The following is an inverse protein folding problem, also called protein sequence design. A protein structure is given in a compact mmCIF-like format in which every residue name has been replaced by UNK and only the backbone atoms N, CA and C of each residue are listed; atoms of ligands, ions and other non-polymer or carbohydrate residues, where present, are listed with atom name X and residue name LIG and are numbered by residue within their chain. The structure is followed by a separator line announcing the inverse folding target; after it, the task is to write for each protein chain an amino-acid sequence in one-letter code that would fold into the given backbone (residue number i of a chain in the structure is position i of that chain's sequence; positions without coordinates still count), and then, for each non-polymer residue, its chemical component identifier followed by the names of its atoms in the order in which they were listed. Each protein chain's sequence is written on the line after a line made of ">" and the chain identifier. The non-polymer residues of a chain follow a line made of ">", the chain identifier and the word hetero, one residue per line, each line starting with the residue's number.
data_IF_309665009435
#
_entry.id   IF_309665009435
#
_cell.length_a   1.000
_cell.length_b   1.000
_cell.length_c   1.000
_cell.angle_alpha   90.00
_cell.angle_beta   90.00
_cell.angle_gamma   90.00
#
_symmetry.space_group_name_H-M   'P 1'
#
loop_
_entity.id
_entity.type
_entity.pdbx_description
1 polymer ?
#
# COMPACT_ATOMS: atom_id res chain seq x y z
N UNK A 1 -25.52 -3.16 -26.94
CA UNK A 1 -25.73 -4.76 -26.04
C UNK A 1 -25.54 -5.10 -24.74
N UNK A 2 -26.56 -5.44 -23.93
CA UNK A 2 -26.12 -5.86 -22.89
C UNK A 2 -25.34 -6.72 -22.03
N UNK A 3 -24.29 -6.48 -21.53
CA UNK A 3 -22.81 -7.02 -20.90
C UNK A 3 -23.47 -8.88 -20.72
N UNK A 4 -22.51 -9.71 -20.75
CA UNK A 4 -23.09 -11.26 -20.72
C UNK A 4 -23.07 -11.27 -18.79
N UNK A 5 -22.75 -10.34 -18.45
CA UNK A 5 -22.32 -10.78 -16.97
C UNK A 5 -23.26 -9.11 -15.91
N UNK A 6 -23.52 -8.95 -15.14
CA UNK A 6 -24.57 -8.13 -14.27
C UNK A 6 -22.96 -7.07 -14.02
N UNK A 7 -21.82 -7.79 -13.62
CA UNK A 7 -20.90 -6.92 -13.10
C UNK A 7 -20.18 -6.07 -13.91
N UNK A 8 -20.30 -6.35 -15.59
CA UNK A 8 -19.66 -5.35 -16.13
C UNK A 8 -20.16 -4.04 -16.90
N UNK A 9 -21.81 -4.26 -16.15
CA UNK A 9 -22.41 -2.70 -16.02
C UNK A 9 -22.26 -2.06 -15.05
N UNK A 10 -21.53 -2.37 -14.15
CA UNK A 10 -21.30 -1.70 -12.79
C UNK A 10 -19.83 -0.32 -13.38
N UNK A 11 -20.48 0.86 -12.95
CA UNK A 11 -19.41 1.55 -13.39
C UNK A 11 -17.74 1.46 -12.61
N UNK A 12 -18.43 1.24 -11.76
CA UNK A 12 -16.74 1.10 -10.55
C UNK A 12 -16.01 -0.38 -10.92
N UNK A 13 -16.66 -1.69 -11.64
CA UNK A 13 -15.96 -2.65 -12.78
C UNK A 13 -15.16 -1.77 -13.57
N UNK A 14 -15.97 -0.97 -14.49
CA UNK A 14 -15.35 -0.38 -15.48
C UNK A 14 -14.07 0.44 -15.37
N UNK A 15 -14.12 1.32 -13.94
CA UNK A 15 -13.31 1.81 -13.89
C UNK A 15 -12.05 0.91 -13.29
N UNK A 16 -12.03 0.10 -12.52
CA UNK A 16 -11.02 -1.19 -11.99
C UNK A 16 -10.19 -1.58 -13.28
N UNK A 17 -10.98 -2.10 -14.48
CA UNK A 17 -10.36 -2.46 -15.55
C UNK A 17 -9.85 -1.18 -16.53
N UNK A 18 -9.85 0.24 -16.13
CA UNK A 18 -9.52 0.99 -16.79
C UNK A 18 -8.02 1.24 -16.00
N UNK A 19 -8.18 1.22 -14.63
CA UNK A 19 -6.54 1.20 -14.16
C UNK A 19 -5.97 0.13 -14.21
N UNK A 20 -6.43 -1.63 -14.52
CA UNK A 20 -5.45 -2.39 -15.11
C UNK A 20 -5.06 -1.70 -16.44
N UNK A 21 -5.71 -1.65 -17.12
CA UNK A 21 -5.21 -1.26 -18.71
C UNK A 21 -4.06 0.10 -18.46
N UNK A 22 -4.59 0.70 -17.56
CA UNK A 22 -3.46 2.12 -17.22
C UNK A 22 -2.55 1.56 -17.03
N UNK A 23 -2.43 0.87 -15.85
CA UNK A 23 -0.95 -0.02 -15.34
C UNK A 23 -0.53 -1.02 -16.43
N UNK A 24 -0.85 -1.56 -16.92
CA UNK A 24 -0.20 -2.34 -17.81
C UNK A 24 0.54 -1.69 -19.51
N UNK A 25 -0.17 -0.27 -19.73
CA UNK A 25 0.61 0.79 -20.12
C UNK A 25 1.82 1.39 -19.93
N UNK A 26 1.88 1.99 -18.53
CA UNK A 26 2.95 1.72 -17.73
C UNK A 26 4.10 1.11 -17.18
N UNK A 27 3.43 -0.06 -17.19
CA UNK A 27 4.59 -1.01 -16.38
C UNK A 27 5.98 -1.14 -17.40
N UNK A 28 6.12 -0.96 -18.58
CA UNK A 28 6.93 -0.76 -19.35
C UNK A 28 8.15 0.46 -19.16
N UNK A 29 7.54 1.55 -18.41
CA UNK A 29 8.43 2.61 -17.88
C UNK A 29 8.92 2.46 -16.93
N UNK A 30 8.72 1.16 -16.04
CA UNK A 30 9.71 0.94 -14.73
C UNK A 30 10.99 0.46 -14.66
N UNK A 31 11.66 1.30 -14.13
CA UNK A 31 13.43 1.07 -14.85
C UNK A 31 14.14 -0.21 -14.44
N UNK A 32 13.06 -0.44 -12.98
CA UNK A 32 13.67 -1.45 -11.79
C UNK A 32 13.17 -2.36 -11.50
N UNK A 33 12.84 -3.70 -11.56
CA UNK A 33 12.02 -4.58 -11.06
C UNK A 33 12.61 -4.52 -9.10
N UNK A 34 11.59 -4.17 -8.67
CA UNK A 34 11.67 -4.17 -7.50
C UNK A 34 10.18 -4.75 -6.76
N UNK A 35 10.03 -4.98 -5.05
CA UNK A 35 8.96 -5.98 -5.01
C UNK A 35 7.61 -5.15 -4.63
N UNK A 36 7.11 -3.77 -4.93
CA UNK A 36 6.26 -3.02 -5.48
C UNK A 36 5.95 -3.59 -6.80
N UNK A 37 6.81 -4.06 -7.77
CA UNK A 37 6.06 -3.97 -9.45
C UNK A 37 5.27 -5.49 -9.00
N UNK A 38 5.60 -6.67 -8.70
CA UNK A 38 4.95 -8.03 -8.25
C UNK A 38 3.89 -7.32 -7.29
N UNK A 39 4.00 -6.46 -6.46
CA UNK A 39 2.05 -6.37 -5.71
C UNK A 39 1.39 -5.63 -6.57
N UNK A 40 1.80 -4.60 -7.33
CA UNK A 40 1.31 -3.88 -7.55
C UNK A 40 0.27 -4.87 -9.25
N UNK A 41 1.10 -5.38 -9.63
CA UNK A 41 0.60 -6.25 -10.91
C UNK A 41 -0.76 -7.14 -10.07
N UNK A 42 0.03 -7.29 -8.80
CA UNK A 42 -1.46 -8.42 -8.37
C UNK A 42 -2.82 -7.53 -7.53
N UNK A 43 -2.17 -6.56 -7.22
CA UNK A 43 -3.32 -6.08 -6.44
C UNK A 43 -4.27 -4.97 -7.65
N UNK A 44 -3.81 -4.33 -8.75
CA UNK A 44 -4.23 -3.49 -9.64
C UNK A 44 -5.41 -5.16 -10.18
N UNK A 45 -4.90 -6.01 -10.27
CA UNK A 45 -5.84 -7.48 -10.87
C UNK A 45 -6.66 -7.73 -9.62
N UNK A 46 -6.25 -7.90 -8.29
CA UNK A 46 -7.70 -8.06 -7.35
C UNK A 46 -8.67 -6.95 -7.57
N UNK A 47 -8.29 -6.16 -7.81
CA UNK A 47 -9.54 -4.95 -7.50
C UNK A 47 -10.73 -5.41 -8.21
N UNK A 48 -11.01 -5.79 -9.62
CA UNK A 48 -12.17 -5.68 -10.34
C UNK A 48 -12.53 -7.10 -10.30
N UNK A 49 -11.42 -8.44 -9.35
CA UNK A 49 -11.57 -9.51 -9.43
C UNK A 49 -12.65 -9.34 -7.99
N UNK A 50 -12.33 -8.71 -7.24
CA UNK A 50 -13.24 -8.83 -5.90
C UNK A 50 -14.54 -8.15 -6.05
N UNK A 51 -14.65 -6.82 -7.27
CA UNK A 51 -15.82 -6.30 -7.40
C UNK A 51 -16.84 -7.35 -7.75
N UNK A 52 -16.46 -7.75 -8.87
CA UNK A 52 -16.83 -9.43 -9.21
C UNK A 52 -17.24 -10.31 -8.59
N UNK A 53 -17.00 -10.88 -7.55
CA UNK A 53 -17.02 -11.32 -6.84
C UNK A 53 -18.45 -11.02 -6.00
N UNK A 54 -17.90 -9.39 -5.75
CA UNK A 54 -18.72 -8.95 -4.66
C UNK A 54 -20.52 -8.81 -5.26
N UNK A 55 -20.39 -8.64 -6.51
CA UNK A 55 -21.70 -9.00 -7.56
C UNK A 55 -22.45 -9.93 -7.17
N UNK A 56 -22.20 -11.17 -7.57
CA UNK A 56 -22.21 -12.29 -7.36
C UNK A 56 -23.11 -12.86 -5.73
N UNK A 57 -22.71 -12.22 -4.94
CA UNK A 57 -22.90 -12.73 -3.15
C UNK A 57 -24.17 -12.17 -2.72
N UNK A 58 -24.95 -13.35 -2.73
CA UNK A 58 -26.30 -13.04 -2.01
C UNK A 58 -26.85 -12.20 -0.47
N UNK A 59 -25.59 -12.70 0.30
CA UNK A 59 -25.22 -11.92 1.62
C UNK A 59 -24.74 -11.04 1.51
N UNK A 60 -25.10 -9.53 2.45
CA UNK A 60 -24.74 -7.85 2.15
C UNK A 60 -23.60 -8.21 2.89
N UNK A 61 -23.69 -9.30 3.90
CA UNK A 61 -21.92 -9.62 5.41
C UNK A 61 -20.83 -9.83 3.91
N UNK A 62 -21.04 -11.13 3.14
CA UNK A 62 -19.85 -11.47 2.51
C UNK A 62 -19.79 -10.20 1.37
N UNK A 63 -21.23 -10.02 0.29
CA UNK A 63 -20.84 -8.65 -0.55
C UNK A 63 -19.68 -7.47 0.17
N UNK A 64 -19.89 -7.31 1.53
CA UNK A 64 -18.99 -6.36 1.94
C UNK A 64 -17.55 -6.53 1.71
N UNK A 65 -17.08 -7.91 2.40
CA UNK A 65 -15.96 -8.33 2.15
C UNK A 65 -15.55 -8.09 1.03
N UNK A 66 -15.81 -8.87 -0.03
CA UNK A 66 -15.11 -8.46 -1.36
C UNK A 66 -15.26 -7.02 -1.47
N UNK A 67 -15.99 -6.33 -1.30
CA UNK A 67 -15.82 -4.33 -1.53
C UNK A 67 -14.92 -4.41 -0.40
N UNK A 68 -14.37 -4.72 0.63
CA UNK A 68 -13.15 -4.24 1.46
C UNK A 68 -11.95 -4.84 1.04
N UNK A 69 -11.61 -5.84 0.32
CA UNK A 69 -10.53 -6.98 -0.29
C UNK A 69 -10.45 -5.62 -1.26
N UNK A 70 -11.71 -4.78 -2.05
CA UNK A 70 -11.10 -4.71 -3.46
C UNK A 70 -10.46 -3.08 -3.15
N UNK A 71 -11.23 -2.75 -1.82
CA UNK A 71 -10.79 -1.25 -1.51
C UNK A 71 -9.10 -1.31 -0.99
N UNK A 72 -8.79 -2.63 -0.23
CA UNK A 72 -7.46 -2.42 0.41
C UNK A 72 -6.34 -2.84 -0.75
N UNK A 73 -6.79 -3.38 -1.89
CA UNK A 73 -6.32 -3.39 -2.58
C UNK A 73 -5.58 -2.26 -3.65
N UNK A 74 -6.89 -1.61 -3.72
CA UNK A 74 -6.64 -0.24 -4.48
C UNK A 74 -6.00 0.75 -3.26
N UNK A 75 -5.62 0.69 -2.06
CA UNK A 75 -4.96 1.30 -1.13
C UNK A 75 -3.26 1.33 -1.41
N UNK A 76 -3.37 -1.07 -1.76
CA UNK A 76 -1.99 -0.93 -1.90
C UNK A 76 -1.52 -0.28 -3.11
N UNK A 77 -2.09 -0.43 -4.12
CA UNK A 77 -2.01 0.00 -5.40
C UNK A 77 -0.88 1.34 -5.31
N UNK A 78 -1.84 2.41 -4.43
CA UNK A 78 -1.41 3.57 -4.36
C UNK A 78 0.29 3.99 -3.79
N UNK A 79 0.29 2.46 -2.23
CA UNK A 79 1.46 2.87 -1.99
C UNK A 79 2.48 1.98 -2.45
N UNK A 80 2.12 1.00 -3.86
CA UNK A 80 3.13 0.27 -4.48
C UNK A 80 3.69 2.08 -5.69
N UNK A 81 2.61 2.90 -6.20
CA UNK A 81 2.60 3.82 -6.95
C UNK A 81 4.05 4.45 -6.09
N UNK A 82 3.41 4.75 -4.52
CA UNK A 82 4.69 6.12 -3.57
C UNK A 82 5.97 5.12 -3.65
N UNK A 83 5.91 3.75 -3.40
CA UNK A 83 7.20 2.70 -3.14
C UNK A 83 8.19 3.30 -4.36
N UNK A 84 7.61 2.88 -5.71
CA UNK A 84 8.27 3.17 -7.34
C UNK A 84 8.55 4.97 -7.15
N UNK A 85 7.82 5.60 -7.20
CA UNK A 85 8.07 6.90 -6.84
C UNK A 85 9.98 7.15 -5.85
N UNK A 86 9.20 6.72 -4.82
CA UNK A 86 10.47 7.20 -3.85
C UNK A 86 11.62 6.41 -4.34
N UNK A 87 11.68 5.33 -4.79
CA UNK A 87 12.92 4.69 -5.34
C UNK A 87 13.67 5.25 -7.20
N UNK A 88 12.94 6.24 -7.67
CA UNK A 88 13.59 7.16 -8.39
C UNK A 88 12.72 5.51 -9.90
N UNK A 89 11.76 4.79 -9.66
CA UNK A 89 11.55 3.91 -10.46
C UNK A 89 10.82 4.02 -11.73
N UNK A 90 10.17 5.29 -11.43
CA UNK A 90 8.68 5.36 -11.95
C UNK A 90 8.44 6.98 -12.18
N UNK A 91 8.48 7.72 -12.72
CA UNK A 91 8.49 9.30 -12.77
C UNK A 91 6.93 10.04 -11.79
N UNK A 92 7.54 11.08 -11.28
CA UNK A 92 6.05 11.66 -10.23
C UNK A 92 4.82 11.77 -10.78
N UNK A 93 5.16 12.25 -11.92
CA UNK A 93 3.76 12.53 -12.82
C UNK A 93 2.77 11.43 -13.20
N UNK A 94 3.79 10.41 -13.69
CA UNK A 94 2.93 9.20 -13.86
C UNK A 94 2.26 8.38 -12.59
N UNK A 95 3.27 8.29 -11.74
CA UNK A 95 2.62 8.16 -9.94
C UNK A 95 1.34 9.14 -9.99
N UNK A 96 1.57 10.57 -9.95
CA UNK A 96 0.21 11.15 -9.56
C UNK A 96 -1.28 10.93 -10.41
N UNK A 97 -0.77 10.57 -11.62
CA UNK A 97 -2.18 10.32 -13.06
C UNK A 97 -2.66 8.87 -12.49
N UNK A 98 -1.71 7.79 -11.82
CA UNK A 98 -1.99 6.72 -10.99
C UNK A 98 -3.20 6.85 -9.61
N UNK A 99 -2.46 7.78 -8.85
CA UNK A 99 -3.18 8.08 -7.99
C UNK A 99 -4.24 8.87 -8.13
N UNK A 100 -4.86 9.82 -9.33
CA UNK A 100 -6.20 10.28 -9.25
C UNK A 100 -7.07 9.25 -10.08
N UNK A 101 -7.00 7.94 -10.42
CA UNK A 101 -7.33 6.94 -10.91
C UNK A 101 -8.03 5.98 -9.81
N UNK A 102 -7.26 5.93 -9.04
CA UNK A 102 -7.15 5.61 -7.66
C UNK A 102 -8.12 6.12 -6.78
N UNK A 103 -8.30 7.23 -6.48
CA UNK A 103 -8.89 8.19 -5.82
C UNK A 103 -10.34 7.99 -6.07
N UNK A 104 -10.53 8.11 -7.65
CA UNK A 104 -12.04 7.86 -8.14
C UNK A 104 -12.40 6.27 -7.73
N UNK A 105 -11.58 5.63 -8.27
CA UNK A 105 -11.98 4.05 -8.22
C UNK A 105 -12.24 3.91 -6.15
N UNK A 106 -11.62 4.66 -5.68
CA UNK A 106 -11.71 4.24 -4.10
C UNK A 106 -12.98 4.90 -3.73
N UNK A 107 -13.46 6.24 -4.28
CA UNK A 107 -14.80 6.77 -4.18
C UNK A 107 -15.93 6.34 -4.49
N UNK A 108 -15.87 5.33 -5.29
CA UNK A 108 -16.63 4.81 -6.32
C UNK A 108 -16.72 3.18 -5.48
N UNK A 109 -15.89 2.60 -4.65
CA UNK A 109 -16.27 1.50 -3.87
C UNK A 109 -16.78 1.90 -2.69
N UNK A 110 -16.34 3.11 -2.25
CA UNK A 110 -17.30 3.79 -0.69
C UNK A 110 -18.77 3.70 -1.44
N UNK A 111 -18.84 4.08 -2.10
CA UNK A 111 -20.19 4.32 -2.84
C UNK A 111 -20.81 3.07 -2.57
N UNK A 112 -20.54 2.05 -3.63
CA UNK A 112 -20.67 0.80 -3.68
C UNK A 112 -20.68 -0.13 -2.40
N UNK A 113 -19.88 -0.11 -0.95
CA UNK A 113 -20.19 -0.34 0.23
C UNK A 113 -21.15 0.25 0.71
N UNK A 114 -21.42 0.94 0.52
CA UNK A 114 -22.84 1.96 1.54
C UNK A 114 -24.28 1.08 0.75
N UNK A 115 -23.95 1.24 -0.71
CA UNK A 115 -25.51 0.75 -1.49
C UNK A 115 -25.69 -0.90 -0.60
N UNK A 116 -24.33 -1.47 0.15
CA UNK A 116 -24.65 -3.03 0.49
C UNK A 116 -25.93 -2.79 2.21
N UNK A 117 -26.08 -1.47 2.47
CA UNK A 117 -26.89 -1.73 4.17
C UNK A 117 -26.36 -0.66 4.79
N UNK A 118 -27.34 0.05 5.23
CA UNK A 118 -27.34 1.47 5.95
C UNK A 118 -26.14 1.13 7.87
N UNK A 119 -25.08 0.94 7.38
CA UNK A 119 -24.24 1.59 8.84
C UNK A 119 -24.40 2.28 9.26
N UNK A 120 -24.35 2.75 10.38
CA UNK A 120 -24.18 4.07 10.91
C UNK A 120 -22.92 4.44 11.77
N UNK A 121 -21.73 4.41 11.10
CA UNK A 121 -20.62 4.58 11.09
C UNK A 121 -19.74 5.54 10.37
N UNK A 122 -19.35 6.65 11.26
CA UNK A 122 -18.44 7.55 11.26
C UNK A 122 -17.98 7.54 9.98
N UNK A 123 -18.20 8.69 8.93
CA UNK A 123 -18.22 9.11 7.81
C UNK A 123 -16.34 9.53 7.69
N UNK A 124 -15.62 8.18 7.15
CA UNK A 124 -14.49 8.51 6.98
C UNK A 124 -14.47 9.00 5.26
N UNK A 125 -14.46 9.79 5.12
CA UNK A 125 -14.74 10.63 3.78
C UNK A 125 -13.30 10.60 3.23
N UNK A 126 -13.02 9.68 2.17
CA UNK A 126 -12.18 10.11 1.33
C UNK A 126 -12.08 11.24 0.89
N UNK A 127 -11.24 12.20 1.66
CA UNK A 127 -11.07 14.08 1.97
C UNK A 127 -9.95 13.79 0.52
N UNK A 128 -10.50 14.10 -0.71
CA UNK A 128 -8.86 14.86 -1.39
C UNK A 128 -9.12 16.20 -0.65
N UNK A 129 -8.27 16.38 0.06
CA UNK A 129 -8.04 17.66 0.86
C UNK A 129 -6.81 18.42 0.16
N UNK A 130 -6.89 19.31 -0.68
CA UNK A 130 -5.91 20.22 -1.10
C UNK A 130 -4.80 20.49 0.43
N UNK A 131 -3.52 19.93 0.14
CA UNK A 131 -2.78 20.06 0.89
C UNK A 131 -2.29 21.27 1.30
N UNK A 132 -1.61 21.88 1.93
CA UNK A 132 -1.12 22.92 2.73
C UNK A 132 0.20 22.74 1.01
N UNK A 133 0.83 23.95 0.77
CA UNK A 133 1.27 24.26 0.02
C UNK A 133 2.61 23.27 -0.93
N UNK A 134 2.08 22.92 -1.93
CA UNK A 134 3.13 22.13 -2.60
C UNK A 134 2.81 20.18 -2.67
N UNK A 135 2.00 19.70 -1.80
CA UNK A 135 2.11 18.02 -2.47
C UNK A 135 0.51 17.89 -2.25
N UNK A 136 0.16 17.35 -2.98
CA UNK A 136 -1.10 17.04 -2.90
C UNK A 136 -1.22 15.69 -2.73
N UNK A 137 -2.10 15.48 -1.03
CA UNK A 137 -2.30 14.07 -0.61
C UNK A 137 -3.73 13.40 -1.20
N UNK A 138 -3.54 12.51 -1.60
CA UNK A 138 -4.89 11.65 -2.34
C UNK A 138 -5.02 10.80 -1.25
N UNK A 139 -4.22 10.32 -0.16
CA UNK A 139 -4.75 8.96 0.08
C UNK A 139 -4.78 8.90 2.16
N UNK A 140 -5.83 8.81 2.96
CA UNK A 140 -5.22 9.32 4.36
C UNK A 140 -3.90 8.94 4.93
N UNK A 141 -3.42 7.73 4.70
CA UNK A 141 -2.17 6.76 4.82
C UNK A 141 -1.08 7.74 5.05
N UNK A 142 -1.00 8.95 3.48
CA UNK A 142 0.01 9.74 3.22
C UNK A 142 0.38 11.21 4.21
N UNK A 143 -0.71 11.03 5.14
CA UNK A 143 -0.50 11.82 6.25
C UNK A 143 -0.08 11.22 7.75
N UNK A 144 -0.19 9.86 7.58
CA UNK A 144 0.60 9.10 8.79
C UNK A 144 1.64 9.31 9.09
N UNK A 145 2.86 9.62 10.34
CA UNK A 145 4.28 10.15 10.19
C UNK A 145 5.16 8.41 10.11
N UNK A 146 4.12 7.24 10.35
CA UNK A 146 4.84 5.97 10.15
C UNK A 146 5.29 5.52 9.12
N UNK A 147 4.06 6.05 7.96
CA UNK A 147 3.57 5.67 6.37
C UNK A 147 5.18 6.71 6.26
N UNK A 148 4.85 8.00 6.27
CA UNK A 148 6.25 8.77 5.82
C UNK A 148 7.76 8.37 6.13
N UNK A 149 7.52 7.77 7.51
CA UNK A 149 9.25 7.24 7.63
C UNK A 149 9.32 5.53 7.48
N UNK A 150 8.41 4.88 6.61
CA UNK A 150 8.40 3.61 6.08
C UNK A 150 8.78 3.97 4.81
N UNK A 151 8.67 4.43 3.98
CA UNK A 151 9.25 5.36 2.84
C UNK A 151 10.59 6.17 2.73
N UNK A 152 10.32 6.65 4.25
CA UNK A 152 11.91 7.09 4.48
C UNK A 152 12.88 6.03 4.22
N UNK A 153 12.79 4.76 4.79
CA UNK A 153 13.41 3.67 5.28
C UNK A 153 13.69 2.88 3.59
N UNK A 154 12.32 3.10 2.82
CA UNK A 154 12.42 2.69 1.46
C UNK A 154 13.64 2.77 0.84
N UNK A 155 13.77 4.31 0.62
CA UNK A 155 14.63 4.96 -0.23
C UNK A 155 16.24 5.08 0.32
N UNK A 156 16.41 4.83 1.84
CA UNK A 156 17.54 4.60 2.61
C UNK A 156 17.40 3.09 1.88
N UNK A 157 17.31 2.30 1.44
CA UNK A 157 17.10 0.41 0.95
C UNK A 157 17.78 0.87 -0.10
N UNK A 158 16.92 1.66 -0.72
CA UNK A 158 17.27 2.00 -2.60
C UNK A 158 18.72 2.33 -2.82
N UNK A 159 19.16 3.29 -1.60
CA UNK A 159 20.61 3.96 -2.49
C UNK A 159 21.33 2.66 -1.43
N UNK A 160 21.35 1.90 -0.42
CA UNK A 160 22.20 0.54 -0.45
C UNK A 160 22.40 -0.26 -1.60
N UNK A 161 21.19 -0.53 -2.08
CA UNK A 161 21.03 -1.64 -3.42
C UNK A 161 21.97 -0.57 -4.34
N UNK A 162 21.69 0.34 -4.84
CA UNK A 162 22.48 1.05 -5.89
C UNK A 162 24.10 1.63 -5.61
N UNK A 163 24.59 1.35 -4.25
CA UNK A 163 25.84 1.56 -3.79
C UNK A 163 26.90 -0.32 -4.11
N UNK A 164 26.29 -0.60 -4.16
CA UNK A 164 26.55 -2.13 -4.37
C UNK A 164 27.25 -2.77 -3.15
N UNK A 165 27.06 -1.97 -2.16
CA UNK A 165 27.96 -2.71 -0.87
C UNK A 165 27.43 -3.55 -0.13
N UNK A 166 26.45 -4.12 -0.76
CA UNK A 166 25.22 -5.37 0.43
C UNK A 166 24.92 -6.64 -0.73
N UNK A 167 25.41 -7.83 -0.34
CA UNK A 167 25.00 -9.00 -1.70
C UNK A 167 23.65 -8.82 -1.94
N UNK A 168 23.51 -9.53 -3.11
CA UNK A 168 21.93 -9.73 -3.77
C UNK A 168 21.44 -10.16 -2.92
N UNK A 169 21.37 -11.28 -2.15
CA UNK A 169 20.02 -11.75 -0.98
C UNK A 169 19.50 -11.03 0.27
N UNK A 170 20.47 -9.64 0.83
CA UNK A 170 20.15 -8.71 1.61
C UNK A 170 19.43 -7.92 1.15
N UNK A 171 19.94 -7.04 -0.15
CA UNK A 171 19.34 -6.49 -0.54
C UNK A 171 18.00 -6.89 -1.33
N UNK A 172 17.44 -7.91 -2.04
CA UNK A 172 16.12 -8.62 -1.87
C UNK A 172 15.34 -8.72 -0.61
N UNK A 173 15.69 -9.03 0.37
CA UNK A 173 15.80 -8.95 2.03
C UNK A 173 14.59 -7.94 2.04
N UNK A 174 15.41 -6.63 2.27
CA UNK A 174 15.30 -5.48 2.65
C UNK A 174 14.36 -4.72 1.72
N UNK A 175 14.35 -5.02 0.18
CA UNK A 175 13.47 -4.54 -0.55
C UNK A 175 12.19 -4.73 -0.19
N UNK A 176 12.10 -6.80 -0.13
CA UNK A 176 11.01 -6.94 0.57
C UNK A 176 10.37 -6.39 1.58
N UNK A 177 10.95 -6.47 2.77
CA UNK A 177 10.62 -6.14 4.09
C UNK A 177 10.07 -4.43 4.21
N UNK A 178 10.97 -3.74 3.31
CA UNK A 178 10.66 -2.41 3.46
C UNK A 178 9.61 -2.05 2.85
N UNK A 179 9.20 -2.94 1.52
CA UNK A 179 7.92 -2.32 1.07
C UNK A 179 6.72 -3.05 1.71
N UNK A 180 7.00 -3.78 2.73
CA UNK A 180 5.69 -5.11 3.68
C UNK A 180 5.56 -3.26 4.72
N UNK A 181 6.52 -2.98 4.99
CA UNK A 181 6.30 -2.27 5.86
C UNK A 181 4.88 -0.97 5.61
N UNK A 182 5.15 -0.37 4.12
CA UNK A 182 5.02 0.87 3.71
C UNK A 182 2.94 0.59 2.99
N UNK A 183 3.10 -0.45 2.55
CA UNK A 183 1.84 -1.40 2.04
C UNK A 183 1.18 -1.83 3.35
N UNK A 184 1.50 -2.77 4.23
CA UNK A 184 0.64 -2.99 5.25
C UNK A 184 0.39 -1.74 6.43
N UNK A 185 1.17 -0.78 6.25
CA UNK A 185 0.86 0.80 6.77
C UNK A 185 -0.19 1.31 6.60
N UNK A 186 0.01 1.32 4.81
CA UNK A 186 -1.41 2.04 4.12
C UNK A 186 -2.73 1.39 4.01
N UNK A 187 -2.70 -0.02 3.74
CA UNK A 187 -3.63 -1.13 3.95
C UNK A 187 -4.53 -0.96 5.33
N UNK A 188 -3.57 -1.37 6.80
CA UNK A 188 -3.96 -1.06 7.58
C UNK A 188 -4.94 0.13 8.07
N UNK A 189 -4.47 1.40 7.86
CA UNK A 189 -5.06 2.13 7.66
C UNK A 189 -6.43 2.51 6.99
N UNK A 190 -6.77 2.32 5.73
CA UNK A 190 -8.04 1.92 5.24
C UNK A 190 -8.86 1.04 5.65
N UNK A 191 -8.62 -0.15 6.05
CA UNK A 191 -9.10 -1.12 7.19
C UNK A 191 -10.37 -0.47 7.75
N UNK A 192 -12.03 -0.90 8.05
CA UNK A 192 -13.17 -0.43 8.26
C UNK A 192 -13.12 -1.19 9.96
N UNK A 193 -12.47 -2.17 10.10
CA UNK A 193 -12.87 -2.75 11.53
C UNK A 193 -11.19 -2.51 11.92
N UNK A 194 -11.26 -2.48 13.24
CA UNK A 194 -10.18 -2.16 13.98
C UNK A 194 -9.60 -3.61 14.37
N UNK A 195 -9.85 -4.41 14.16
CA UNK A 195 -9.16 -6.10 14.61
C UNK A 195 -8.34 -6.40 13.21
N UNK A 196 -9.21 -6.16 11.82
CA UNK A 196 -8.47 -5.90 11.07
C UNK A 196 -7.20 -4.68 10.62
N UNK A 197 -7.77 -3.54 11.61
CA UNK A 197 -6.60 -2.80 11.26
C UNK A 197 -5.42 -3.07 12.38
N UNK A 198 -5.32 -3.62 13.23
CA UNK A 198 -4.74 -4.30 13.89
C UNK A 198 -3.81 -5.54 13.45
N UNK A 199 -4.62 -6.04 12.84
CA UNK A 199 -3.80 -6.70 11.79
C UNK A 199 -2.39 -6.64 10.84
N UNK A 200 -3.09 -5.77 10.27
CA UNK A 200 -2.19 -5.35 9.27
C UNK A 200 -0.99 -4.16 9.77
N UNK A 201 -1.47 -4.00 10.97
CA UNK A 201 -0.27 -2.64 11.67
C UNK A 201 0.48 -4.06 12.24
N UNK A 202 0.20 -5.11 12.78
CA UNK A 202 1.23 -6.03 13.28
C UNK A 202 1.90 -7.09 12.05
N UNK A 203 1.34 -7.22 10.85
CA UNK A 203 2.19 -7.45 9.86
C UNK A 203 3.23 -6.32 9.24
N UNK A 204 3.09 -4.66 9.47
CA UNK A 204 4.00 -3.90 9.09
C UNK A 204 4.99 -4.05 10.08
N UNK A 205 4.83 -4.28 11.46
CA UNK A 205 5.77 -4.24 12.60
C UNK A 205 6.45 -5.99 12.12
N UNK A 206 6.13 -6.57 12.03
CA UNK A 206 6.63 -8.35 11.64
C UNK A 206 7.88 -7.62 10.76
N UNK A 207 7.06 -7.25 9.65
CA UNK A 207 7.84 -6.76 8.22
C UNK A 207 9.23 -5.62 8.45
N UNK A 208 9.16 -5.33 9.70
CA UNK A 208 10.23 -3.73 10.35
C UNK A 208 10.95 -5.09 11.02
N UNK A 209 10.53 -5.83 11.87
CA UNK A 209 11.40 -6.57 12.56
C UNK A 209 12.01 -7.96 11.58
N UNK A 210 11.76 -8.10 10.25
CA UNK A 210 12.52 -8.87 9.20
C UNK A 210 13.86 -8.11 8.80
N UNK A 211 13.30 -6.47 8.62
CA UNK A 211 14.58 -6.02 7.99
C UNK A 211 15.69 -5.78 8.99
N UNK A 212 15.65 -5.87 10.62
CA UNK A 212 16.08 -5.63 11.21
C UNK A 212 17.26 -6.99 11.50
N UNK A 213 16.19 -7.79 11.93
CA UNK A 213 16.86 -9.15 11.50
C UNK A 213 18.02 -9.10 10.33
N UNK A 214 17.73 -8.97 9.05
CA UNK A 214 18.19 -9.03 8.00
C UNK A 214 19.30 -8.03 7.93
N UNK A 215 19.70 -7.15 8.81
CA UNK A 215 20.28 -5.95 9.04
C UNK A 215 21.30 -6.69 10.16
N UNK A 216 21.20 -7.13 10.83
CA UNK A 216 22.18 -8.15 11.92
C UNK A 216 22.97 -9.22 11.22
N UNK A 217 22.39 -9.96 10.39
CA UNK A 217 22.96 -10.98 9.66
C UNK A 217 23.65 -10.58 8.77
N UNK A 218 23.76 -9.35 8.11
CA UNK A 218 24.32 -8.73 7.16
C UNK A 218 25.37 -8.26 8.32
N UNK A 219 25.30 -7.55 9.17
CA UNK A 219 26.40 -7.23 10.34
C UNK A 219 27.72 -8.20 10.48
N UNK A 220 26.94 -9.50 10.80
CA UNK A 220 28.15 -10.34 10.97
C UNK A 220 28.71 -10.92 9.97
N UNK A 221 28.26 -10.61 8.62
CA UNK A 221 29.10 -11.31 7.58
C UNK A 221 29.96 -10.34 6.82
N UNK A 222 29.80 -8.86 7.44
CA UNK A 222 30.62 -8.12 6.22
C UNK A 222 30.72 -6.79 7.54
N UNK A 223 31.75 -6.83 8.32
CA UNK A 223 32.62 -5.63 9.09
C UNK A 223 32.56 -4.55 9.11
N UNK A 224 32.54 -3.99 7.55
CA UNK A 224 32.92 -2.75 6.97
C UNK A 224 31.34 -1.86 6.97
N UNK A 225 30.08 -2.32 6.89
CA UNK A 225 28.66 -2.15 6.72
C UNK A 225 28.22 -1.45 8.45
N UNK A 226 28.77 -1.23 9.57
CA UNK A 226 28.55 -1.15 10.41
C UNK A 226 27.56 0.24 10.49
N UNK A 227 28.44 1.18 9.94
CA UNK A 227 27.39 2.28 10.02
C UNK A 227 25.98 2.59 9.36
N UNK A 228 26.29 1.93 8.49
CA UNK A 228 25.10 1.78 7.93
C UNK A 228 23.83 0.68 8.45
N UNK A 229 24.07 -0.13 9.26
CA UNK A 229 23.47 -1.21 10.01
C UNK A 229 22.81 -0.20 11.36
N UNK A 230 23.42 0.68 11.90
CA UNK A 230 23.41 1.31 12.60
C UNK A 230 22.33 2.55 12.21
N UNK A 231 22.41 2.65 11.23
CA UNK A 231 21.55 3.73 10.47
C UNK A 231 20.36 3.33 10.29
N UNK A 232 20.12 2.14 9.54
CA UNK A 232 19.14 1.50 9.19
C UNK A 232 17.90 1.16 10.54
N UNK A 233 18.55 0.17 11.50
CA UNK A 233 18.07 0.26 13.12
C UNK A 233 17.78 1.50 13.88
N UNK A 234 18.51 2.22 13.46
CA UNK A 234 17.62 3.37 13.72
C UNK A 234 15.91 4.03 13.26
N UNK A 235 15.93 4.06 12.06
CA UNK A 235 14.78 4.00 11.09
C UNK A 235 13.85 3.26 11.79
N UNK A 236 14.17 1.53 11.88
CA UNK A 236 13.39 0.66 11.75
C UNK A 236 12.78 1.02 13.47
N UNK A 237 13.37 0.68 14.22
CA UNK A 237 13.08 1.19 15.53
C UNK A 237 12.10 2.35 16.03
N UNK A 238 12.33 3.42 15.12
CA UNK A 238 11.04 4.68 15.09
C UNK A 238 9.84 3.80 14.59
N UNK A 239 9.61 3.23 13.20
CA UNK A 239 8.86 2.97 12.89
C UNK A 239 8.25 1.87 13.80
N UNK A 240 8.66 0.91 14.48
CA UNK A 240 7.99 0.00 15.16
C UNK A 240 7.53 0.75 16.13
N UNK A 241 8.50 1.76 16.98
CA UNK A 241 7.62 2.36 18.00
C UNK A 241 6.39 3.15 18.00
N UNK A 242 5.99 3.88 16.31
CA UNK A 242 5.19 4.08 16.03
C UNK A 242 3.66 3.57 16.02
N UNK A 243 4.13 2.22 15.33
CA UNK A 243 3.41 0.85 15.03
C UNK A 243 2.61 1.01 16.47
N UNK A 244 3.24 0.18 16.94
CA UNK A 244 3.07 -0.15 18.78
C UNK A 244 2.02 0.68 19.39
N UNK A 245 2.28 2.36 19.26
CA UNK A 245 2.18 3.30 19.83
C UNK A 245 0.46 3.43 18.82
N UNK A 246 -0.14 3.45 18.01
CA UNK A 246 -1.01 3.22 16.90
C UNK A 246 -1.90 1.93 17.25
N UNK A 247 -1.01 1.09 17.28
CA UNK A 247 -2.05 -0.31 18.11
C UNK A 247 -2.26 -0.27 19.37
N UNK A 248 -2.00 0.25 20.42
CA UNK A 248 -2.52 0.46 21.17
C UNK A 248 -3.58 1.55 21.32
N UNK A 249 -3.35 2.88 21.10
CA UNK A 249 -4.36 4.10 20.29
C UNK A 249 -5.81 3.26 20.06
N UNK A 250 -5.70 2.20 19.27
CA UNK A 250 -7.13 1.48 18.36
C UNK A 250 -7.80 0.46 19.83
N UNK A 251 -6.86 0.11 20.27
CA UNK A 251 -7.06 -1.14 21.39
C UNK A 251 -8.01 0.07 23.04
N UNK A 252 -7.65 1.24 22.75
CA UNK A 252 -8.64 2.03 24.12
C UNK A 252 -10.02 2.83 23.37
N UNK A 253 -10.22 2.92 22.10
CA UNK A 253 -11.26 3.40 21.52
C UNK A 253 -12.09 2.00 21.60
#
# INVERSE_FOLDING_TARGET
>A
MRSAFDHEDLRVYQAAIEFVAWHEEVAPEITSKVSACDHLGRASAGVPVNIAQASGKRSMSERRQFIDTAYGSSLECAACLDVLCVLGCLQAVTVHAGKGRLSTLVSMLIGFRKSTGREVHEERAAYVTAGHEGTQVWFDHERLDVYRKALEFVTWCGRLRNDGEMPCSTVTALDRASTGVALNTAEGNGKFSTKDRCRFIGHARTAALQAAATLDVHAVRQTKSKQAVVAGKKHLADIVRMLVAWERSLEEE
#
